data_IF_784139267473
#
_entry.id   IF_784139267473
#
_cell.length_a   1.000
_cell.length_b   1.000
_cell.length_c   1.000
_cell.angle_alpha   90.00
_cell.angle_beta   90.00
_cell.angle_gamma   90.00
#
_symmetry.space_group_name_H-M   'P 1'
#
loop_
_entity.id
_entity.type
_entity.pdbx_description
1 polymer ?
#
# COMPACT_ATOMS: atom_id res chain seq x y z
N UNK A 1 -1.37 -8.04 -22.85
CA UNK A 1 -0.66 -7.70 -23.76
C UNK A 1 -1.05 -6.57 -24.13
N UNK A 2 0.17 -5.68 -24.66
CA UNK A 2 0.39 -3.83 -25.32
C UNK A 2 -0.09 -4.13 -26.47
N UNK A 3 -0.48 -3.22 -26.92
CA UNK A 3 -0.88 -2.49 -28.53
C UNK A 3 -0.30 -1.27 -28.47
N UNK A 4 0.11 -1.12 -29.37
CA UNK A 4 0.69 0.47 -30.46
C UNK A 4 -0.59 0.85 -30.99
N UNK A 5 -1.23 1.86 -31.20
CA UNK A 5 -2.41 1.91 -31.94
C UNK A 5 -2.14 3.26 -32.74
N UNK A 6 -3.00 3.58 -34.04
CA UNK A 6 -3.33 4.87 -34.20
C UNK A 6 -4.58 5.52 -34.37
N UNK A 7 -4.19 6.91 -34.45
CA UNK A 7 -6.14 7.13 -34.62
C UNK A 7 -6.42 7.50 -33.31
N UNK A 8 -8.19 7.32 -33.40
CA UNK A 8 -9.00 7.12 -31.98
C UNK A 8 -10.24 6.00 -32.25
N UNK A 9 -9.59 4.85 -30.60
CA UNK A 9 -10.20 3.67 -30.59
C UNK A 9 -10.55 3.80 -29.36
N UNK A 10 -11.85 3.27 -29.46
CA UNK A 10 -12.89 3.22 -28.21
C UNK A 10 -12.64 1.86 -27.27
N UNK A 11 -11.81 2.09 -26.34
CA UNK A 11 -12.02 0.44 -25.22
C UNK A 11 -12.60 -0.12 -24.96
N UNK A 12 -13.94 0.32 -24.34
CA UNK A 12 -14.86 -0.69 -24.31
C UNK A 12 -15.14 -1.63 -25.15
N UNK A 13 -15.71 -1.13 -26.39
CA UNK A 13 -15.60 -1.26 -27.67
C UNK A 13 -14.78 -2.78 -28.17
N UNK A 14 -13.49 -2.60 -28.08
CA UNK A 14 -12.37 -3.48 -27.85
C UNK A 14 -12.65 -4.32 -26.77
N UNK A 15 -12.82 -3.73 -25.62
CA UNK A 15 -12.66 -5.17 -24.38
C UNK A 15 -14.25 -5.84 -24.85
N UNK A 16 -15.47 -5.40 -24.87
CA UNK A 16 -16.20 -6.11 -25.47
C UNK A 16 -16.28 -7.05 -26.96
N UNK A 17 -15.19 -6.95 -27.91
CA UNK A 17 -14.58 -7.34 -29.12
C UNK A 17 -13.69 -8.75 -28.57
N UNK A 18 -13.16 -7.97 -27.55
CA UNK A 18 -11.89 -9.41 -26.95
C UNK A 18 -12.40 -10.41 -26.17
N UNK A 19 -13.45 -9.80 -25.13
CA UNK A 19 -13.96 -10.77 -24.31
C UNK A 19 -15.40 -11.74 -25.29
N UNK A 20 -15.35 -11.59 -25.82
CA UNK A 20 -16.60 -12.36 -27.60
C UNK A 20 -15.91 -13.31 -28.15
N UNK A 21 -14.57 -13.25 -28.72
CA UNK A 21 -13.19 -13.73 -29.27
C UNK A 21 -12.89 -14.59 -28.26
N UNK A 22 -12.80 -14.38 -26.60
CA UNK A 22 -11.90 -15.41 -26.10
C UNK A 22 -12.30 -16.12 -24.73
N UNK A 23 -13.81 -15.63 -25.17
CA UNK A 23 -15.10 -16.15 -24.08
C UNK A 23 -14.70 -16.03 -22.26
N UNK A 24 -13.87 -14.51 -22.26
CA UNK A 24 -13.34 -14.46 -21.62
C UNK A 24 -13.43 -13.24 -20.49
N UNK A 25 -13.51 -12.73 -19.46
CA UNK A 25 -13.73 -10.89 -18.72
C UNK A 25 -11.85 -10.85 -19.69
N UNK A 26 -12.57 -9.34 -20.19
CA UNK A 26 -11.83 -8.62 -20.47
C UNK A 26 -11.40 -7.22 -20.25
N UNK A 27 -10.73 -6.73 -19.83
CA UNK A 27 -10.56 -5.30 -19.52
C UNK A 27 -9.54 -4.48 -20.26
N UNK A 28 -10.12 -3.43 -21.11
CA UNK A 28 -8.84 -2.36 -21.55
C UNK A 28 -8.58 -1.45 -21.02
N UNK A 29 -7.12 -0.43 -21.38
CA UNK A 29 -6.98 0.40 -20.41
C UNK A 29 -6.05 0.97 -21.90
N UNK A 30 -6.92 2.54 -21.63
CA UNK A 30 -5.47 3.57 -22.76
C UNK A 30 -4.85 4.02 -22.04
N UNK A 31 -3.52 4.23 -22.47
CA UNK A 31 -2.40 4.79 -22.32
C UNK A 31 -1.70 5.58 -23.04
N UNK A 32 -0.95 6.72 -22.52
CA UNK A 32 0.05 8.08 -24.23
C UNK A 32 1.22 7.76 -23.53
N UNK A 33 2.16 7.19 -23.91
CA UNK A 33 3.63 7.44 -23.60
C UNK A 33 4.15 8.91 -23.81
N UNK A 34 4.05 10.01 -22.85
CA UNK A 34 4.00 11.25 -22.66
C UNK A 34 6.21 11.94 -23.59
N UNK A 35 6.93 10.48 -23.38
CA UNK A 35 7.66 10.75 -24.28
C UNK A 35 7.86 11.03 -25.78
N UNK A 36 7.20 10.13 -26.24
CA UNK A 36 7.16 9.05 -27.90
C UNK A 36 5.91 9.74 -28.41
N UNK A 37 5.02 9.92 -27.59
CA UNK A 37 3.64 10.55 -27.83
C UNK A 37 2.86 9.32 -28.76
N UNK A 38 3.47 8.00 -28.17
CA UNK A 38 2.49 6.87 -28.70
C UNK A 38 1.44 6.54 -27.94
N UNK A 39 0.13 5.87 -28.94
CA UNK A 39 -0.97 5.68 -27.73
C UNK A 39 -0.70 4.38 -27.56
N UNK A 40 -0.66 3.97 -26.30
CA UNK A 40 -1.09 2.24 -25.94
C UNK A 40 -2.19 1.86 -25.54
N UNK A 41 -2.56 1.07 -26.03
CA UNK A 41 -3.90 -0.16 -25.71
C UNK A 41 -3.13 -1.25 -24.80
N UNK A 42 -3.60 -1.48 -23.12
CA UNK A 42 -3.11 -2.53 -22.53
C UNK A 42 -4.21 -3.43 -22.99
N UNK A 43 -4.25 -4.76 -23.25
CA UNK A 43 -5.60 -5.47 -22.93
C UNK A 43 -5.33 -7.02 -21.76
N UNK A 44 -6.12 -6.81 -20.44
CA UNK A 44 -6.16 -7.71 -19.41
C UNK A 44 -6.91 -8.30 -19.93
N UNK A 45 -6.41 -9.57 -19.82
CA UNK A 45 -7.40 -10.59 -20.24
C UNK A 45 -7.27 -11.80 -19.03
N UNK A 46 -8.61 -12.04 -18.70
CA UNK A 46 -8.64 -12.58 -16.86
C UNK A 46 -8.94 -13.87 -17.17
N UNK A 47 -8.19 -14.54 -16.37
CA UNK A 47 -8.29 -16.56 -17.12
C UNK A 47 -7.27 -17.07 -16.09
N UNK A 48 -7.38 -18.16 -15.97
CA UNK A 48 -6.70 -19.37 -15.59
C UNK A 48 -5.58 -20.25 -16.27
N UNK A 49 -5.51 -20.08 -17.74
CA UNK A 49 -4.57 -20.45 -18.81
C UNK A 49 -4.12 -19.26 -19.27
N UNK A 50 -2.65 -19.35 -19.73
CA UNK A 50 -2.14 -18.47 -21.07
C UNK A 50 -2.83 -18.89 -22.09
N UNK A 51 -2.21 -17.86 -22.56
CA UNK A 51 -2.40 -18.05 -24.26
C UNK A 51 -1.56 -18.84 -24.86
N UNK A 52 -1.65 -19.85 -25.65
CA UNK A 52 -0.56 -20.55 -26.86
C UNK A 52 0.33 -19.34 -27.57
N UNK A 53 1.20 -19.25 -28.37
CA UNK A 53 1.48 -18.94 -29.23
C UNK A 53 0.71 -18.51 -30.42
N UNK A 54 -0.16 -19.57 -30.84
CA UNK A 54 -1.11 -19.93 -32.06
C UNK A 54 -2.41 -19.06 -31.37
N UNK A 55 -2.90 -19.48 -30.55
CA UNK A 55 -3.83 -18.44 -29.71
C UNK A 55 -3.83 -17.40 -29.89
N UNK A 56 -2.22 -16.56 -29.63
CA UNK A 56 -2.30 -15.12 -29.23
C UNK A 56 -2.31 -14.69 -30.83
N UNK A 57 -1.36 -15.00 -31.79
CA UNK A 57 -1.07 -14.98 -33.17
C UNK A 57 -2.84 -15.41 -33.89
N UNK A 58 -3.60 -15.78 -33.22
CA UNK A 58 -5.31 -16.07 -34.10
C UNK A 58 -5.74 -14.98 -33.20
N UNK A 59 -5.97 -14.57 -31.95
CA UNK A 59 -6.02 -13.13 -31.56
C UNK A 59 -5.79 -11.81 -32.04
N UNK A 60 -4.64 -11.69 -32.36
CA UNK A 60 -4.31 -10.70 -32.40
C UNK A 60 -4.44 -10.19 -34.07
N UNK A 61 -4.85 -11.46 -34.87
CA UNK A 61 -5.26 -11.03 -36.78
C UNK A 61 -6.62 -11.11 -36.24
N UNK A 62 -7.25 -11.39 -35.45
CA UNK A 62 -9.00 -10.94 -35.42
C UNK A 62 -8.57 -9.99 -34.55
N UNK A 63 -8.35 -9.77 -33.96
CA UNK A 63 -8.28 -8.51 -33.47
C UNK A 63 -8.20 -6.84 -34.32
N UNK A 64 -7.22 -7.44 -35.20
CA UNK A 64 -6.62 -6.40 -36.39
C UNK A 64 -7.89 -6.59 -37.76
N UNK A 65 -8.15 -7.47 -37.66
CA UNK A 65 -9.36 -7.16 -38.87
C UNK A 65 -10.50 -7.11 -38.05
N UNK A 66 -11.12 -6.88 -37.21
CA UNK A 66 -12.50 -6.18 -36.71
C UNK A 66 -12.06 -4.36 -36.27
N UNK A 67 -10.73 -4.02 -36.02
CA UNK A 67 -10.36 -2.78 -36.12
C UNK A 67 -9.19 -1.96 -37.31
N UNK A 68 -9.60 -2.11 -38.62
CA UNK A 68 -8.26 -2.44 -39.33
C UNK A 68 -8.02 -0.51 -39.63
N UNK A 69 -8.76 0.23 -39.08
CA UNK A 69 -8.40 1.90 -38.90
C UNK A 69 -7.07 2.21 -37.84
N UNK A 70 -7.21 1.67 -36.71
CA UNK A 70 -6.73 1.68 -35.70
C UNK A 70 -4.87 1.15 -35.79
N UNK A 71 -4.33 0.26 -36.41
CA UNK A 71 -2.99 0.18 -36.90
C UNK A 71 -2.44 -0.70 -35.82
N UNK A 72 -3.42 -1.72 -35.08
CA UNK A 72 -2.89 -2.36 -33.81
C UNK A 72 -1.70 -3.04 -34.24
N UNK A 73 -0.67 -2.67 -33.70
CA UNK A 73 0.28 -3.56 -33.68
C UNK A 73 1.09 -3.95 -32.22
N UNK A 74 0.90 -5.36 -31.73
CA UNK A 74 1.52 -6.01 -30.72
C UNK A 74 2.97 -5.35 -30.15
N UNK A 75 2.86 -4.57 -28.98
CA UNK A 75 4.57 -4.07 -28.58
C UNK A 75 4.90 -5.23 -27.70
N UNK A 76 4.38 -5.05 -26.90
CA UNK A 76 4.77 -6.33 -25.53
C UNK A 76 3.58 -7.18 -25.35
N UNK A 77 4.19 -8.81 -25.23
CA UNK A 77 3.08 -9.40 -24.85
C UNK A 77 3.46 -10.42 -23.38
N UNK A 78 3.00 -9.99 -22.37
CA UNK A 78 3.29 -9.78 -20.06
C UNK A 78 2.53 -11.12 -20.84
N UNK A 79 3.03 -12.15 -20.39
CA UNK A 79 1.87 -13.79 -19.65
C UNK A 79 2.56 -13.81 -18.17
N UNK A 80 1.38 -13.23 -17.06
CA UNK A 80 1.37 -14.01 -15.69
C UNK A 80 0.73 -15.26 -15.54
N UNK A 81 1.53 -16.43 -15.60
CA UNK A 81 0.93 -17.39 -15.31
C UNK A 81 -0.69 -17.20 -13.75
N UNK A 82 -1.14 -18.15 -13.88
CA UNK A 82 -2.13 -17.90 -12.51
C UNK A 82 -1.86 -18.73 -11.44
N UNK A 83 -0.92 -19.31 -11.06
CA UNK A 83 0.26 -20.06 -10.57
C UNK A 83 0.52 -19.25 -9.88
N UNK A 84 1.33 -17.79 -10.69
CA UNK A 84 2.57 -17.36 -9.91
C UNK A 84 1.66 -16.14 -9.31
N UNK A 85 0.60 -15.68 -10.05
CA UNK A 85 -0.38 -14.76 -9.08
C UNK A 85 -0.50 -15.52 -7.74
N UNK A 86 -1.05 -16.68 -7.60
CA UNK A 86 -1.57 -16.95 -6.51
C UNK A 86 -0.71 -17.36 -5.37
N UNK A 87 0.52 -17.62 -6.12
CA UNK A 87 2.30 -18.10 -5.19
C UNK A 87 2.57 -16.75 -4.84
N UNK A 88 2.54 -15.37 -5.56
CA UNK A 88 2.73 -14.40 -5.11
C UNK A 88 1.95 -13.83 -4.13
N UNK A 89 0.32 -13.62 -4.45
CA UNK A 89 -0.18 -13.34 -3.51
C UNK A 89 -0.12 -13.90 -1.91
N UNK A 90 -0.29 -15.10 -1.79
CA UNK A 90 0.63 -16.13 -0.61
C UNK A 90 1.22 -15.89 -0.01
N UNK A 91 2.34 -15.33 -0.71
CA UNK A 91 3.84 -15.44 -0.02
C UNK A 91 3.76 -14.11 0.31
N UNK A 92 3.39 -12.62 -0.26
CA UNK A 92 2.75 -11.54 -0.06
C UNK A 92 2.32 -11.08 1.25
N UNK A 93 1.24 -11.57 1.05
CA UNK A 93 0.21 -12.13 2.80
C UNK A 93 1.07 -12.41 3.93
N UNK A 94 1.82 -13.58 3.74
CA UNK A 94 2.87 -14.14 4.88
C UNK A 94 3.80 -13.22 5.23
N UNK A 95 4.29 -12.76 3.86
CA UNK A 95 5.09 -11.41 4.59
C UNK A 95 5.08 -10.71 5.27
N UNK A 96 3.96 -9.91 5.60
CA UNK A 96 2.98 -8.76 5.99
C UNK A 96 2.46 -9.63 7.25
N UNK A 97 2.07 -10.64 7.29
CA UNK A 97 1.85 -10.99 8.57
C UNK A 97 2.93 -11.30 9.49
N UNK A 98 4.18 -12.16 8.92
CA UNK A 98 5.24 -12.53 9.81
C UNK A 98 5.81 -10.57 10.18
N UNK A 99 5.61 -9.87 9.50
CA UNK A 99 5.93 -8.80 9.83
C UNK A 99 5.25 -7.64 11.56
N UNK A 100 3.71 -8.17 11.16
CA UNK A 100 3.40 -7.21 12.06
C UNK A 100 3.96 -8.80 13.29
N UNK A 101 3.83 -9.92 13.18
CA UNK A 101 4.21 -10.98 14.31
C UNK A 101 5.65 -10.03 14.92
N UNK A 102 6.34 -9.94 14.24
CA UNK A 102 7.65 -9.33 14.43
C UNK A 102 7.75 -8.26 15.27
N UNK A 103 7.09 -7.27 14.58
CA UNK A 103 6.36 -5.90 15.51
C UNK A 103 5.75 -6.00 16.61
N UNK A 104 5.18 -7.15 16.93
CA UNK A 104 4.29 -6.95 17.81
C UNK A 104 5.46 -7.49 19.03
N UNK A 105 5.82 -8.83 18.69
CA UNK A 105 7.23 -9.00 19.24
C UNK A 105 8.18 -8.03 19.70
N UNK A 106 8.64 -6.86 19.21
CA UNK A 106 9.80 -6.64 19.39
C UNK A 106 9.29 -5.30 20.21
N UNK A 107 8.12 -4.77 19.76
CA UNK A 107 7.17 -3.85 21.06
C UNK A 107 7.06 -4.46 22.29
N UNK A 108 6.25 -5.89 22.00
CA UNK A 108 6.00 -6.20 23.04
C UNK A 108 7.30 -6.17 24.42
N UNK A 109 8.58 -6.67 23.66
CA UNK A 109 10.39 -6.65 24.50
C UNK A 109 9.99 -5.77 25.04
N UNK A 110 10.42 -4.79 24.04
CA UNK A 110 10.94 -3.20 23.97
C UNK A 110 10.43 -2.07 25.37
N UNK A 111 9.07 -2.37 25.16
CA UNK A 111 8.31 -1.73 26.60
C UNK A 111 7.36 -2.24 27.48
N UNK A 112 8.14 -3.85 27.79
CA UNK A 112 7.39 -4.55 28.86
C UNK A 112 7.26 -3.80 30.08
N UNK A 113 8.14 -2.60 30.45
CA UNK A 113 7.96 -1.74 31.97
C UNK A 113 6.61 -0.85 31.72
N UNK A 114 6.05 -0.72 30.15
CA UNK A 114 5.11 0.40 30.26
C UNK A 114 3.62 -1.07 30.26
N UNK A 115 3.73 -2.06 29.93
CA UNK A 115 2.94 -2.59 29.47
C UNK A 115 2.77 -3.34 27.77
N UNK A 116 4.17 -3.63 27.76
CA UNK A 116 4.61 -4.28 26.61
C UNK A 116 3.55 -4.79 25.76
N UNK A 117 2.82 -5.80 25.94
CA UNK A 117 1.48 -6.34 25.08
C UNK A 117 0.69 -5.21 25.00
N UNK A 118 -0.18 -4.02 25.91
CA UNK A 118 -0.82 -3.17 25.17
C UNK A 118 0.13 -2.52 24.33
N UNK A 119 1.04 -1.83 24.30
CA UNK A 119 1.71 -1.19 23.28
C UNK A 119 1.75 -1.58 22.22
N UNK A 120 2.04 -3.09 21.88
CA UNK A 120 1.92 -3.87 20.66
C UNK A 120 1.01 -3.85 20.34
N UNK A 121 -0.46 -4.51 21.08
CA UNK A 121 -1.69 -4.37 20.08
C UNK A 121 -1.57 -3.07 19.51
N UNK A 122 -1.85 -2.39 20.46
CA UNK A 122 -2.01 -0.74 19.50
C UNK A 122 -1.37 0.19 18.57
N UNK A 123 0.08 -0.58 18.68
CA UNK A 123 0.58 -0.06 17.45
C UNK A 123 0.50 -0.72 16.39
N UNK A 124 -0.18 -2.49 17.00
CA UNK A 124 -0.39 -3.59 15.60
C UNK A 124 -1.58 -2.64 14.68
N UNK A 125 -2.95 -2.10 15.73
CA UNK A 125 -3.99 -1.56 15.65
C UNK A 125 -4.13 -0.04 14.56
N UNK A 126 -2.99 0.51 14.93
CA UNK A 126 -2.44 1.48 13.86
C UNK A 126 -1.81 1.03 12.74
N UNK A 127 -0.82 -0.33 12.08
CA UNK A 127 -0.44 -0.39 11.11
C UNK A 127 -1.24 -1.24 10.67
N UNK A 128 -2.25 -2.15 11.12
CA UNK A 128 -3.52 -2.21 10.04
C UNK A 128 -4.19 -1.07 9.53
N UNK A 129 -4.40 0.02 9.93
CA UNK A 129 -4.59 0.52 9.74
C UNK A 129 -4.41 1.61 8.51
N UNK A 130 -3.28 2.08 8.58
CA UNK A 130 -1.86 2.39 7.46
C UNK A 130 -2.04 1.10 5.95
N UNK A 131 -2.24 0.39 6.38
CA UNK A 131 -2.21 -0.93 5.28
C UNK A 131 -3.61 -1.04 4.57
N UNK A 132 -4.39 -0.80 5.20
CA UNK A 132 -5.77 -0.64 4.84
C UNK A 132 -5.92 0.96 4.15
N UNK A 133 -5.04 1.78 4.53
CA UNK A 133 -5.47 2.78 3.70
C UNK A 133 -4.74 3.04 2.58
N UNK A 134 -3.42 2.34 2.50
CA UNK A 134 -2.48 1.76 1.09
C UNK A 134 -3.36 1.09 0.35
N UNK A 135 -4.06 -0.12 0.80
CA UNK A 135 -5.39 -0.86 -0.14
C UNK A 135 -5.87 -0.27 -0.67
N UNK A 136 -7.06 0.96 -0.36
CA UNK A 136 -7.72 1.54 -0.53
C UNK A 136 -7.59 2.81 -1.78
N UNK A 137 -6.57 2.70 -1.57
CA UNK A 137 -5.63 4.03 -2.17
C UNK A 137 -5.04 3.15 -3.81
N UNK A 138 -4.53 1.86 -3.53
CA UNK A 138 -4.54 1.29 -4.89
C UNK A 138 -5.86 0.84 -5.34
N UNK A 139 -6.85 0.85 -4.73
CA UNK A 139 -8.46 0.48 -5.49
C UNK A 139 -8.65 1.79 -5.88
N UNK A 140 -8.46 3.02 -5.38
CA UNK A 140 -9.72 4.05 -5.76
C UNK A 140 -8.30 4.69 -7.13
N UNK A 141 -7.20 4.41 -7.10
CA UNK A 141 -6.42 4.95 -8.29
C UNK A 141 -6.00 4.03 -9.13
N UNK A 142 -7.22 3.27 -9.32
CA UNK A 142 -6.88 1.67 -10.10
C UNK A 142 -5.45 0.95 -10.19
N UNK A 143 -4.70 1.24 -9.32
CA UNK A 143 -2.97 0.21 -9.09
C UNK A 143 -3.51 -1.08 -8.86
N UNK A 144 -2.46 -1.82 -9.83
CA UNK A 144 -2.74 -2.96 -9.60
C UNK A 144 -2.16 -3.36 -8.61
N UNK A 145 -2.72 -4.99 -7.63
CA UNK A 145 -1.74 -5.41 -6.27
C UNK A 145 -1.20 -6.20 -6.29
N UNK A 146 0.10 -5.94 -6.55
CA UNK A 146 1.30 -6.60 -7.06
C UNK A 146 2.40 -6.36 -6.12
N UNK A 147 3.34 -6.69 -6.63
CA UNK A 147 4.96 -6.23 -6.49
C UNK A 147 4.52 -5.29 -5.52
N UNK A 148 4.50 -4.38 -6.05
CA UNK A 148 4.70 -2.98 -5.94
C UNK A 148 4.01 -2.57 -4.01
N UNK A 149 2.63 -3.15 -4.32
CA UNK A 149 1.66 -3.05 -3.12
C UNK A 149 2.74 -3.60 -2.27
N UNK A 150 2.99 -4.81 -1.87
CA UNK A 150 3.83 -5.16 -1.39
C UNK A 150 4.68 -4.90 -0.74
N UNK A 151 5.59 -4.41 -1.39
CA UNK A 151 7.18 -3.67 -0.98
C UNK A 151 6.49 -2.28 -0.61
N UNK A 152 5.72 -1.25 -0.99
CA UNK A 152 4.95 -0.23 -0.19
C UNK A 152 4.16 -0.97 1.16
N UNK A 153 3.19 -1.55 0.92
CA UNK A 153 3.21 -2.36 2.30
C UNK A 153 4.05 -2.51 3.41
N UNK A 154 5.29 -3.41 2.91
CA UNK A 154 6.65 -3.36 4.10
C UNK A 154 6.84 -2.41 4.31
N UNK A 155 7.05 -1.68 3.52
CA UNK A 155 7.68 0.09 3.98
C UNK A 155 7.08 0.92 4.51
N UNK A 156 5.73 0.78 4.46
CA UNK A 156 5.26 1.65 5.09
C UNK A 156 4.87 1.00 7.13
N UNK A 157 4.93 -0.04 7.19
CA UNK A 157 4.51 -1.05 8.21
C UNK A 157 6.20 -0.70 9.28
N UNK A 158 7.93 -0.94 8.15
CA UNK A 158 8.62 -0.54 8.72
C UNK A 158 8.71 1.26 8.74
N UNK A 159 8.31 2.05 8.49
CA UNK A 159 8.01 3.47 8.77
C UNK A 159 7.43 3.83 9.73
N UNK A 160 5.79 3.25 10.08
CA UNK A 160 4.89 3.74 11.09
C UNK A 160 5.28 3.32 11.84
N UNK A 161 5.64 1.85 12.25
CA UNK A 161 6.53 1.72 13.66
C UNK A 161 7.39 1.99 14.22
N UNK A 162 8.38 2.75 13.50
CA UNK A 162 9.62 3.52 13.73
C UNK A 162 9.05 5.05 14.15
N UNK A 163 8.47 5.36 13.83
CA UNK A 163 7.26 6.65 14.21
C UNK A 163 6.59 6.42 15.91
N UNK A 164 5.93 5.53 15.74
CA UNK A 164 5.67 4.85 16.68
C UNK A 164 6.41 4.13 18.20
N UNK A 165 7.54 3.97 17.80
CA UNK A 165 8.51 3.87 18.75
C UNK A 165 9.13 4.92 19.89
N UNK A 166 9.52 6.04 18.42
CA UNK A 166 9.44 7.40 19.25
C UNK A 166 8.74 8.12 19.87
N UNK A 167 7.23 7.55 20.24
CA UNK A 167 6.27 8.37 20.78
C UNK A 167 6.64 7.38 22.01
N UNK A 168 6.72 5.98 22.11
CA UNK A 168 6.38 5.10 23.00
C UNK A 168 7.56 5.56 23.80
N UNK A 169 8.89 5.25 23.57
CA UNK A 169 9.98 6.26 23.98
C UNK A 169 9.90 7.34 24.78
N UNK A 170 9.12 8.47 24.82
CA UNK A 170 9.05 9.29 25.12
C UNK A 170 8.35 9.35 26.30
N UNK A 171 7.15 8.45 26.17
CA UNK A 171 5.99 8.13 27.59
C UNK A 171 6.63 7.23 28.00
N UNK A 172 7.86 6.67 27.89
CA UNK A 172 8.46 5.50 28.78
C UNK A 172 9.52 6.55 29.85
N UNK A 173 10.04 7.76 28.93
CA UNK A 173 11.09 8.63 29.84
C UNK A 173 10.55 9.59 30.26
N UNK A 174 9.05 10.51 29.93
CA UNK A 174 8.30 10.75 30.79
C UNK A 174 7.44 9.81 32.11
N UNK A 175 7.32 8.91 32.40
CA UNK A 175 6.97 7.76 33.06
C UNK A 175 7.96 7.95 34.38
N UNK A 176 9.00 8.00 33.97
CA UNK A 176 10.45 7.53 34.85
C UNK A 176 10.40 9.30 35.38
N UNK A 177 10.39 10.48 34.56
CA UNK A 177 10.61 11.52 35.33
C UNK A 177 9.86 12.48 36.05
N UNK A 178 8.19 11.67 35.78
CA UNK A 178 6.95 12.59 35.96
C UNK A 178 5.85 11.27 36.33
N UNK A 179 6.32 10.41 37.74
CA UNK A 179 6.20 9.46 38.37
C UNK A 179 4.32 9.40 38.83
N UNK A 180 4.27 10.95 39.09
CA UNK A 180 2.90 11.24 39.37
C UNK A 180 1.42 11.57 38.76
N UNK A 181 2.16 11.71 37.48
CA UNK A 181 1.07 12.62 36.24
C UNK A 181 0.45 11.05 35.97
N UNK A 182 -1.32 11.54 35.47
CA UNK A 182 -2.12 10.57 35.08
C UNK A 182 -1.15 10.24 33.92
N UNK A 183 -1.87 8.91 33.16
CA UNK A 183 -1.55 8.55 32.23
C UNK A 183 -1.65 9.25 30.94
N UNK A 184 -2.73 9.94 30.96
CA UNK A 184 -3.34 10.81 29.70
C UNK A 184 -2.46 11.93 29.80
N UNK A 185 -2.43 12.73 30.64
CA UNK A 185 -1.40 13.69 30.99
C UNK A 185 -0.13 13.27 30.39
N UNK A 186 0.62 12.18 30.49
CA UNK A 186 2.04 11.79 30.36
C UNK A 186 1.93 11.90 28.75
N UNK A 187 0.69 10.86 28.31
CA UNK A 187 0.83 10.36 27.09
C UNK A 187 0.83 11.68 26.18
N UNK A 188 -0.23 13.11 26.28
CA UNK A 188 0.05 14.07 25.36
C UNK A 188 1.26 15.24 25.66
N UNK A 189 1.70 15.18 27.08
CA UNK A 189 2.78 16.09 27.05
C UNK A 189 3.99 14.89 26.32
N UNK A 190 3.76 13.61 26.25
CA UNK A 190 5.30 12.66 25.24
C UNK A 190 4.66 13.17 23.70
N UNK A 191 3.50 13.02 23.49
CA UNK A 191 3.24 13.26 21.90
C UNK A 191 3.23 14.89 21.66
N UNK A 192 3.22 16.04 22.13
CA UNK A 192 3.22 17.43 22.06
C UNK A 192 4.87 17.16 22.00
N UNK A 193 6.03 16.74 23.09
CA UNK A 193 7.40 16.69 22.56
C UNK A 193 8.05 16.34 21.66
N UNK A 194 7.08 15.34 20.91
CA UNK A 194 7.83 14.21 19.77
C UNK A 194 7.29 14.36 18.15
N UNK A 195 6.35 15.72 18.19
CA UNK A 195 5.41 15.57 17.29
C UNK A 195 5.92 16.75 15.80
N UNK A 196 6.97 17.72 16.63
CA UNK A 196 8.10 18.19 15.97
C UNK A 196 8.56 17.46 14.86
N UNK A 197 9.16 16.17 15.36
CA UNK A 197 10.19 15.53 14.98
C UNK A 197 9.68 14.48 14.11
N UNK A 198 8.58 13.71 14.47
CA UNK A 198 7.12 13.33 13.76
C UNK A 198 7.03 13.54 12.44
N UNK A 199 6.61 14.91 12.47
CA UNK A 199 5.96 15.59 11.39
C UNK A 199 7.43 16.46 10.64
N UNK A 200 8.02 16.48 10.95
CA UNK A 200 9.66 17.24 9.66
C UNK A 200 10.57 15.44 9.44
N UNK A 201 10.37 14.25 10.18
CA UNK A 201 10.66 13.06 9.54
C UNK A 201 9.42 12.45 8.86
N UNK A 202 8.18 12.57 8.69
CA UNK A 202 7.30 12.78 7.42
C UNK A 202 7.62 13.25 6.75
N UNK A 203 7.01 14.63 7.05
CA UNK A 203 7.61 15.18 5.43
C UNK A 203 8.82 15.51 4.57
N UNK A 204 9.86 15.49 5.05
CA UNK A 204 10.94 14.60 4.28
C UNK A 204 10.91 13.78 3.57
N UNK A 205 10.06 12.64 3.92
CA UNK A 205 9.98 10.98 3.30
C UNK A 205 8.61 11.88 2.50
N UNK A 206 7.80 12.09 2.85
CA UNK A 206 6.77 12.58 1.65
C UNK A 206 7.21 13.49 0.21
N UNK A 207 8.21 14.47 0.88
CA UNK A 207 9.03 15.51 -0.27
C UNK A 207 9.83 14.66 -1.15
N UNK A 208 10.40 13.55 -0.59
CA UNK A 208 11.23 12.65 -1.47
C UNK A 208 10.53 11.52 -2.37
N UNK A 209 9.39 11.38 -1.41
CA UNK A 209 8.78 9.86 -2.59
C UNK A 209 7.98 11.14 -3.59
N UNK A 210 7.23 12.18 -3.47
CA UNK A 210 6.69 13.31 -4.29
C UNK A 210 7.62 13.92 -5.18
N UNK A 211 8.86 13.81 -5.28
CA UNK A 211 10.02 13.59 -6.36
C UNK A 211 9.94 12.88 -7.02
N UNK A 212 10.09 11.59 -6.66
CA UNK A 212 10.02 9.76 -7.11
C UNK A 212 8.67 10.39 -8.30
N UNK A 213 7.49 10.32 -7.31
CA UNK A 213 6.47 10.15 -8.06
C UNK A 213 6.39 10.76 -9.30
N UNK A 214 6.88 12.51 -9.12
CA UNK A 214 7.04 13.18 -10.55
C UNK A 214 7.78 13.31 -11.51
N UNK A 215 8.81 12.42 -11.45
CA UNK A 215 9.81 12.05 -11.96
C UNK A 215 9.99 11.23 -12.50
N UNK A 216 8.79 9.90 -11.90
CA UNK A 216 8.64 8.76 -12.23
C UNK A 216 7.41 9.20 -13.43
N UNK A 217 6.44 10.00 -12.69
CA UNK A 217 5.19 10.57 -14.32
C UNK A 217 5.76 11.40 -15.33
N UNK A 218 6.75 12.16 -15.46
CA UNK A 218 7.48 12.53 -16.31
C UNK A 218 8.08 11.30 -17.63
N UNK A 219 8.72 10.70 -16.66
CA UNK A 219 9.73 9.60 -17.50
C UNK A 219 8.63 8.50 -17.90
N UNK A 220 7.24 8.66 -17.36
CA UNK A 220 6.24 7.08 -18.02
C UNK A 220 6.78 5.89 -17.41
N UNK A 221 7.28 5.96 -16.51
CA UNK A 221 8.05 5.08 -15.17
C UNK A 221 6.45 4.51 -14.82
N UNK A 222 5.92 3.28 -15.45
CA UNK A 222 4.75 3.19 -14.77
C UNK A 222 4.81 2.01 -13.09
N UNK A 223 5.87 1.67 -13.33
CA UNK A 223 6.38 0.44 -11.87
C UNK A 223 6.69 1.34 -10.94
N UNK A 224 7.60 2.55 -11.01
CA UNK A 224 7.82 3.35 -10.19
C UNK A 224 6.78 4.27 -9.32
N UNK A 225 6.05 4.86 -10.67
CA UNK A 225 4.51 5.64 -10.24
C UNK A 225 4.01 4.53 -9.43
N UNK A 226 3.78 3.51 -9.36
CA UNK A 226 2.67 2.32 -8.99
C UNK A 226 3.06 1.90 -7.55
N UNK A 227 4.37 2.54 -7.24
CA UNK A 227 4.50 2.38 -5.70
C UNK A 227 4.87 3.76 -5.42
N UNK A 228 5.46 5.01 -6.19
CA UNK A 228 5.50 6.29 -4.77
C UNK A 228 4.27 6.86 -4.74
N UNK A 229 2.94 6.93 -5.30
CA UNK A 229 1.52 7.34 -5.14
C UNK A 229 1.37 6.68 -3.20
N UNK A 230 1.21 5.11 -3.56
CA UNK A 230 0.75 4.63 -2.09
C UNK A 230 1.75 4.55 -1.41
N UNK A 231 2.54 4.93 -1.56
CA UNK A 231 4.14 5.41 -0.73
C UNK A 231 4.39 6.68 -0.12
N UNK A 232 3.44 7.80 -0.89
CA UNK A 232 3.35 8.94 0.16
C UNK A 232 1.68 8.97 0.52
N UNK A 233 0.98 8.43 0.37
CA UNK A 233 -0.41 8.52 0.75
C UNK A 233 -0.37 7.67 2.19
N UNK A 234 -0.02 6.76 1.94
CA UNK A 234 1.06 5.43 3.51
C UNK A 234 1.57 6.43 4.35
N UNK A 235 2.38 7.35 4.43
CA UNK A 235 3.56 8.08 5.17
C UNK A 235 2.71 9.10 5.56
N UNK A 236 1.68 9.66 5.66
CA UNK A 236 0.71 10.63 5.64
C UNK A 236 0.19 9.75 6.25
N UNK A 237 -0.74 8.50 6.55
CA UNK A 237 -1.51 7.76 7.31
C UNK A 237 -0.68 7.34 8.33
N UNK A 238 0.75 6.82 8.48
CA UNK A 238 1.16 6.35 8.95
C UNK A 238 1.94 7.71 10.37
N UNK A 239 2.30 9.13 9.81
CA UNK A 239 1.89 10.02 10.82
C UNK A 239 0.71 9.99 11.36
N UNK A 240 -0.35 9.84 11.18
CA UNK A 240 -1.40 10.21 11.39
C UNK A 240 -2.39 9.20 12.70
N UNK A 241 -2.04 8.06 11.86
CA UNK A 241 -2.22 6.68 12.78
C UNK A 241 -0.97 6.54 14.26
N UNK A 242 -0.02 6.83 13.86
CA UNK A 242 0.86 6.92 15.14
C UNK A 242 0.40 7.74 16.11
N UNK A 243 -0.18 8.99 15.81
CA UNK A 243 -0.22 10.29 17.11
C UNK A 243 -1.65 10.03 17.41
N UNK A 244 -2.69 9.88 16.60
CA UNK A 244 -3.81 9.94 16.70
C UNK A 244 -4.58 8.60 16.83
N UNK A 245 -4.48 7.39 16.83
CA UNK A 245 -4.49 5.97 16.85
C UNK A 245 -3.84 5.53 18.11
N UNK A 246 -2.71 5.01 17.92
CA UNK A 246 -1.44 4.46 18.56
C UNK A 246 -1.62 4.97 19.97
N UNK A 247 -1.33 6.03 20.08
CA UNK A 247 -1.21 6.54 21.62
C UNK A 247 -2.65 6.92 22.43
N UNK A 248 -3.36 7.50 21.98
CA UNK A 248 -4.95 7.25 22.30
C UNK A 248 -5.52 5.78 22.59
N UNK A 249 -5.26 4.94 21.90
CA UNK A 249 -5.89 3.65 22.06
C UNK A 249 -4.51 2.97 23.50
N UNK A 250 -3.36 3.11 23.40
CA UNK A 250 -3.03 2.72 24.29
C UNK A 250 -3.22 3.40 26.19
N UNK A 251 -4.13 4.77 26.28
CA UNK A 251 -4.37 5.45 26.79
C UNK A 251 -5.44 4.57 27.61
N UNK A 252 -6.56 4.39 26.31
CA UNK A 252 -7.63 4.21 26.72
C UNK A 252 -7.57 2.45 27.61
N UNK A 253 -6.59 1.64 26.86
CA UNK A 253 -6.32 0.48 27.48
C UNK A 253 -5.85 0.55 28.94
N UNK A 254 -4.63 1.10 29.40
CA UNK A 254 -4.47 1.64 30.42
C UNK A 254 -5.59 2.42 31.52
N UNK A 255 -6.31 3.08 30.81
CA UNK A 255 -6.71 3.48 32.10
C UNK A 255 -8.46 2.33 32.09
N UNK A 256 -8.80 1.67 31.05
CA UNK A 256 -9.50 0.07 31.89
C UNK A 256 -9.22 -0.57 32.22
N UNK A 257 -7.68 -0.86 32.02
CA UNK A 257 -7.25 -1.94 33.36
C UNK A 257 -7.22 -1.36 34.40
N UNK A 258 -6.58 0.13 34.95
CA UNK A 258 -6.61 0.20 36.06
C UNK A 258 -7.36 0.31 36.91
N UNK A 259 -8.67 0.46 35.71
CA UNK A 259 -10.04 0.74 36.74
C UNK A 259 -10.59 -0.56 37.35
N UNK A 260 -10.32 -1.70 36.47
CA UNK A 260 -10.55 -3.19 37.07
C UNK A 260 -9.47 -3.46 37.83
N UNK A 261 -8.64 -3.03 38.04
CA UNK A 261 -7.70 -3.29 39.56
C UNK A 261 -8.05 -2.77 40.63
N UNK A 262 -8.35 -1.09 40.74
CA UNK A 262 -9.42 -0.60 41.53
C UNK A 262 -10.63 -1.61 41.95
N UNK A 263 -11.32 -2.27 41.38
CA UNK A 263 -12.80 -2.57 41.86
C UNK A 263 -12.45 -3.55 42.35
N UNK A 264 -11.06 -4.53 41.99
CA UNK A 264 -11.32 -5.90 42.77
C UNK A 264 -10.10 -5.65 43.92
N UNK A 265 -9.74 -4.73 44.41
CA UNK A 265 -9.11 -4.49 45.79
C UNK A 265 -10.25 -3.51 46.83
N UNK A 266 -11.80 -3.46 46.19
CA UNK A 266 -12.10 -2.92 46.98
C UNK A 266 -13.68 -3.76 46.95
#
# INVERSE_FOLDING_TARGET
>A
LKYTYEGDINADAVADAASDLLDRPVTTQLTSDISTNEKKLIINIAGNYGMDAKDQDSFDNALKEKFPDSNLNLSESSMVEPFFGKKFLRNGITAIALSFLLVMIYVWIRFSRMGGLSAGVTALVALIHDVLVVFFTCIIFGIPIGDSFVAVTLSIIGYSVNDTIVIYDRIRENTKLHPKLPVETLADLSISQSITRSVNTNFAVLLSVTLVYILAHINSIDSIESFALPMAIGSISGCYSTICIAGPLWVAWKKKRNSNVAFKKA
#
